data_IF_851070102344
#
_entry.id   IF_851070102344
#
_cell.length_a   1.000
_cell.length_b   1.000
_cell.length_c   1.000
_cell.angle_alpha   90.00
_cell.angle_beta   90.00
_cell.angle_gamma   90.00
#
_symmetry.space_group_name_H-M   'P 1'
#
loop_
_entity.id
_entity.type
_entity.pdbx_description
1 polymer ?
#
# COMPACT_ATOMS: atom_id res chain seq x y z
N UNK A 1 -21.98 0.83 22.80
CA UNK A 1 -22.43 -0.58 23.88
C UNK A 1 -23.32 -0.24 25.17
N UNK A 2 -24.54 -1.12 25.35
CA UNK A 2 -25.28 -1.02 26.43
C UNK A 2 -24.50 -1.95 27.77
N UNK A 3 -24.87 -0.67 28.94
CA UNK A 3 -24.11 -1.81 29.96
C UNK A 3 -24.73 -0.74 31.51
N UNK A 4 -24.59 -1.54 32.54
CA UNK A 4 -25.01 -0.60 33.44
C UNK A 4 -23.97 -0.93 34.78
N UNK A 5 -23.43 -0.31 35.50
CA UNK A 5 -23.46 1.20 35.03
C UNK A 5 -22.73 0.92 33.85
N UNK A 6 -23.04 2.52 33.33
CA UNK A 6 -22.42 3.38 31.88
C UNK A 6 -21.32 2.91 31.79
N UNK A 7 -20.36 2.10 30.99
CA UNK A 7 -19.55 2.01 30.01
C UNK A 7 -18.42 2.70 29.79
N UNK A 8 -17.28 2.98 30.37
CA UNK A 8 -15.98 3.66 29.72
C UNK A 8 -15.48 3.38 28.33
N UNK A 9 -14.84 3.69 27.16
CA UNK A 9 -14.66 3.70 26.15
C UNK A 9 -13.35 3.94 26.37
N UNK A 10 -12.16 2.58 25.57
CA UNK A 10 -11.24 3.36 25.42
C UNK A 10 -10.70 2.42 23.59
N UNK A 11 -9.36 3.39 23.24
CA UNK A 11 -8.96 2.59 21.73
C UNK A 11 -7.61 2.11 21.78
N UNK A 12 -7.12 1.23 21.38
CA UNK A 12 -6.09 0.68 21.17
C UNK A 12 -5.45 0.83 20.05
N UNK A 13 -4.17 0.65 19.29
CA UNK A 13 -3.50 0.28 18.03
C UNK A 13 -2.43 -1.02 18.15
N UNK A 14 -2.56 -1.95 18.04
CA UNK A 14 -1.83 -3.07 17.69
C UNK A 14 -1.76 -3.47 19.73
N UNK A 15 -2.55 -3.21 20.55
CA UNK A 15 -2.03 -3.56 21.77
C UNK A 15 -1.69 -2.17 22.59
N UNK A 16 -1.43 -0.53 21.75
CA UNK A 16 -0.74 0.03 22.23
C UNK A 16 -1.89 1.52 23.12
N UNK A 17 -2.37 1.88 23.85
CA UNK A 17 -3.46 3.19 23.85
C UNK A 17 -3.11 4.09 23.53
N UNK A 18 -4.06 4.65 22.50
CA UNK A 18 -4.06 5.98 21.69
C UNK A 18 -4.60 6.84 22.84
N UNK A 19 -4.94 7.02 23.78
CA UNK A 19 -5.42 7.95 24.91
C UNK A 19 -3.68 8.72 25.03
N UNK A 20 -4.22 10.28 25.18
CA UNK A 20 -3.04 10.92 25.39
C UNK A 20 -2.25 11.21 24.25
N UNK A 21 -2.55 10.33 23.00
CA UNK A 21 -1.66 10.81 21.90
C UNK A 21 -1.60 12.39 21.33
N UNK A 22 0.02 12.55 21.45
CA UNK A 22 0.08 13.63 20.91
C UNK A 22 -0.24 13.59 19.35
N UNK A 23 -0.96 12.75 18.41
CA UNK A 23 -0.92 12.85 17.02
C UNK A 23 -1.87 13.42 16.87
N UNK A 24 -1.26 14.55 16.16
CA UNK A 24 -2.63 15.75 15.58
C UNK A 24 -3.82 15.05 14.79
N UNK A 25 -3.14 14.30 13.98
CA UNK A 25 -4.29 13.49 13.36
C UNK A 25 -5.57 12.49 13.59
N UNK A 26 -5.25 12.28 15.08
CA UNK A 26 -6.25 11.07 15.73
C UNK A 26 -6.89 11.90 16.71
N UNK A 27 -8.14 11.39 16.73
CA UNK A 27 -9.52 12.08 17.68
C UNK A 27 -10.31 11.29 18.28
N UNK A 28 -10.70 11.55 19.46
CA UNK A 28 -11.73 10.82 20.24
C UNK A 28 -12.81 11.54 20.71
N UNK A 29 -13.97 11.33 20.79
CA UNK A 29 -14.98 12.00 20.96
C UNK A 29 -15.19 12.08 22.40
N UNK A 30 -15.83 12.60 23.14
CA UNK A 30 -15.44 13.18 24.61
C UNK A 30 -16.30 11.91 25.27
N UNK A 31 -17.34 11.08 25.07
CA UNK A 31 -18.00 9.82 25.33
C UNK A 31 -16.89 8.89 25.18
N UNK A 32 -15.58 8.88 24.53
CA UNK A 32 -14.63 7.75 23.71
C UNK A 32 -15.09 6.51 23.28
N UNK A 33 -16.74 6.88 22.61
CA UNK A 33 -17.39 5.93 21.62
C UNK A 33 -17.03 6.29 20.35
N UNK A 34 -16.05 7.50 19.74
CA UNK A 34 -15.96 7.64 18.04
C UNK A 34 -14.21 7.97 18.17
N UNK A 35 -13.81 7.03 17.19
CA UNK A 35 -11.64 7.06 17.15
C UNK A 35 -11.89 7.86 15.88
N UNK A 36 -11.66 9.14 15.61
CA UNK A 36 -11.65 9.63 13.60
C UNK A 36 -9.88 9.75 13.93
N UNK A 37 -9.67 9.47 12.28
CA UNK A 37 -7.99 9.36 11.93
C UNK A 37 -8.06 10.19 10.37
N UNK A 38 -7.51 11.32 10.53
CA UNK A 38 -7.43 11.53 9.85
C UNK A 38 -6.13 12.07 8.60
N UNK A 39 -5.82 12.33 8.06
CA UNK A 39 -4.52 12.32 6.92
C UNK A 39 -3.87 11.13 7.46
N UNK A 40 -3.93 9.99 6.89
CA UNK A 40 -3.54 8.32 7.21
C UNK A 40 -2.21 8.43 6.31
N UNK A 41 -1.31 7.62 6.79
CA UNK A 41 -0.16 7.36 6.41
C UNK A 41 0.03 5.89 6.56
N UNK A 42 0.49 5.09 5.53
CA UNK A 42 0.78 3.75 5.72
C UNK A 42 1.19 2.88 7.25
N UNK A 43 2.08 3.78 8.65
CA UNK A 43 2.86 3.30 9.28
C UNK A 43 0.97 3.73 10.11
N UNK A 44 -0.18 4.33 9.56
CA UNK A 44 -1.75 4.19 11.00
C UNK A 44 -2.39 2.59 10.23
N UNK A 45 -1.73 1.42 9.21
CA UNK A 45 -2.33 0.64 8.93
C UNK A 45 -1.89 -0.02 10.16
N UNK A 46 -3.07 -1.39 10.82
CA UNK A 46 -2.94 -1.72 12.07
C UNK A 46 -4.19 -2.69 12.84
N UNK A 47 -4.38 -3.29 13.44
CA UNK A 47 -5.68 -3.69 14.18
C UNK A 47 -6.16 -2.28 15.43
N UNK A 48 -7.11 -1.83 15.07
CA UNK A 48 -7.45 -0.87 16.39
C UNK A 48 -9.13 -1.45 16.96
N UNK A 49 -8.75 -1.60 18.44
CA UNK A 49 -9.60 -2.16 19.34
C UNK A 49 -10.08 -1.10 20.02
N UNK A 50 -11.57 -1.45 20.31
CA UNK A 50 -12.60 -0.54 21.47
C UNK A 50 -12.50 -1.38 22.03
N UNK A 51 -12.41 -1.12 23.29
CA UNK A 51 -12.67 -1.81 24.54
C UNK A 51 -13.26 -1.15 25.52
N UNK A 52 -14.74 -1.45 25.73
CA UNK A 52 -15.73 -0.88 26.84
C UNK A 52 -15.80 -1.76 28.04
N UNK A 53 -15.72 -0.84 28.96
CA UNK A 53 -15.43 -1.82 30.60
C UNK A 53 -16.40 -0.75 31.38
N UNK A 54 -16.84 -1.58 32.37
CA UNK A 54 -17.92 -0.96 33.68
C UNK A 54 -17.71 -2.08 34.90
N UNK A 55 -18.14 -1.55 35.90
CA UNK A 55 -18.06 -2.88 36.94
C UNK A 55 -18.68 -4.30 36.77
N UNK A 56 -18.86 -4.50 35.62
CA UNK A 56 -19.57 -5.54 35.41
C UNK A 56 -18.57 -6.21 34.69
N UNK A 57 -18.50 -6.24 34.38
CA UNK A 57 -17.48 -6.48 33.39
C UNK A 57 -16.55 -5.82 31.97
N UNK A 58 -16.36 -6.38 30.99
CA UNK A 58 -15.50 -5.71 29.97
C UNK A 58 -16.13 -6.59 28.83
N UNK A 59 -15.66 -5.56 27.08
CA UNK A 59 -16.42 -6.35 25.60
C UNK A 59 -15.43 -5.76 25.17
N UNK A 60 -15.06 -6.06 23.85
CA UNK A 60 -14.47 -5.79 23.13
C UNK A 60 -14.88 -6.10 21.45
N UNK A 61 -14.05 -4.81 20.51
CA UNK A 61 -14.34 -4.96 19.24
C UNK A 61 -13.00 -4.84 18.71
N UNK A 62 -12.70 -5.76 17.53
CA UNK A 62 -11.63 -5.25 16.49
C UNK A 62 -12.19 -5.17 15.51
N UNK A 63 -11.34 -4.21 14.73
CA UNK A 63 -11.12 -3.37 13.61
C UNK A 63 -9.92 -3.44 12.82
N UNK A 64 -9.50 -4.08 11.86
CA UNK A 64 -8.32 -4.11 10.79
C UNK A 64 -8.50 -3.07 9.78
N UNK A 65 -7.36 -2.09 10.27
CA UNK A 65 -7.11 -1.27 9.02
C UNK A 65 -6.25 -1.46 8.09
N UNK A 66 -6.08 -0.87 6.94
CA UNK A 66 -5.36 -1.46 5.96
C UNK A 66 -4.88 -0.14 5.24
N UNK A 67 -3.90 1.13 4.91
CA UNK A 67 -3.68 2.33 4.43
C UNK A 67 -3.11 1.66 2.87
N UNK A 68 -3.97 2.16 1.50
CA UNK A 68 -3.15 1.64 0.33
C UNK A 68 -2.43 2.82 -0.02
N UNK A 69 -1.89 2.47 -0.74
CA UNK A 69 -1.11 3.61 -1.38
C UNK A 69 -1.03 3.58 -2.45
N UNK A 70 -1.00 4.48 -3.56
CA UNK A 70 -1.53 4.61 -4.92
C UNK A 70 -0.28 3.75 -5.56
N UNK A 71 -0.37 3.26 -6.81
CA UNK A 71 1.11 2.97 -7.68
C UNK A 71 1.85 4.37 -8.00
N UNK A 72 3.41 4.11 -7.69
CA UNK A 72 4.16 5.13 -8.43
C UNK A 72 5.39 4.32 -9.30
N UNK A 73 5.62 4.88 -10.26
CA UNK A 73 6.95 4.41 -10.77
C UNK A 73 8.16 5.23 -10.34
N UNK A 74 8.88 4.27 -9.33
CA UNK A 74 10.17 4.27 -8.59
C UNK A 74 11.00 4.27 -9.55
N UNK A 75 12.47 4.97 -9.47
CA UNK A 75 13.75 4.54 -10.08
C UNK A 75 14.29 6.48 -11.01
N UNK A 76 14.87 6.27 -10.33
CA UNK A 76 15.95 7.53 -10.89
C UNK A 76 15.92 6.68 -12.34
N UNK A 77 15.59 7.43 -13.43
CA UNK A 77 15.79 7.25 -15.02
C UNK A 77 17.12 6.97 -14.90
N UNK A 78 17.88 6.49 -14.79
CA UNK A 78 19.36 5.77 -15.31
C UNK A 78 18.80 5.24 -16.71
N UNK A 79 17.69 4.67 -17.19
CA UNK A 79 17.26 4.51 -18.62
C UNK A 79 17.04 6.20 -18.91
N UNK A 80 17.38 6.91 -20.16
CA UNK A 80 17.16 7.92 -20.43
C UNK A 80 15.91 7.25 -21.72
N UNK A 81 14.60 8.56 -21.48
CA UNK A 81 13.69 8.67 -21.99
C UNK A 81 13.58 8.33 -23.66
N UNK A 82 14.77 8.51 -24.22
CA UNK A 82 15.39 8.10 -25.61
C UNK A 82 16.59 7.00 -25.40
N UNK A 83 16.59 5.82 -26.33
CA UNK A 83 17.46 4.95 -26.38
C UNK A 83 17.81 4.75 -27.61
N UNK A 84 18.99 5.16 -27.90
CA UNK A 84 19.53 4.57 -29.73
C UNK A 84 20.36 3.82 -29.25
N UNK A 85 19.34 2.62 -30.28
CA UNK A 85 20.73 1.62 -30.07
C UNK A 85 21.16 1.00 -31.66
N UNK A 86 22.56 0.00 -31.60
CA UNK A 86 22.73 -0.12 -32.72
C UNK A 86 21.85 -1.55 -33.53
N UNK A 87 22.06 -1.91 -34.97
CA UNK A 87 21.51 -3.00 -35.28
C UNK A 87 21.88 -4.41 -34.59
N UNK A 88 20.92 -5.33 -34.47
CA UNK A 88 21.38 -6.46 -33.84
C UNK A 88 21.86 -6.55 -31.88
N UNK A 89 21.56 -5.35 -31.62
CA UNK A 89 21.84 -5.25 -29.83
C UNK A 89 20.59 -5.88 -29.22
N UNK A 90 20.77 -6.01 -27.83
CA UNK A 90 20.12 -6.64 -26.74
C UNK A 90 19.64 -5.38 -25.93
N UNK A 91 18.35 -4.70 -25.79
CA UNK A 91 18.19 -3.57 -25.23
C UNK A 91 16.91 -4.29 -23.72
N UNK A 92 17.39 -3.85 -22.81
CA UNK A 92 16.19 -4.29 -21.46
C UNK A 92 16.05 -2.98 -20.82
N UNK A 93 15.13 -2.41 -20.89
CA UNK A 93 14.31 -1.65 -20.56
C UNK A 93 13.49 -2.15 -19.12
N UNK A 94 13.53 -1.40 -18.37
CA UNK A 94 13.13 -1.35 -16.32
C UNK A 94 12.12 -0.66 -16.37
N UNK A 95 10.77 -1.38 -15.48
CA UNK A 95 9.69 -0.05 -14.78
C UNK A 95 10.23 -1.10 -13.35
N UNK A 96 10.09 -0.12 -12.67
CA UNK A 96 9.61 -0.61 -11.57
C UNK A 96 9.05 0.47 -10.91
N UNK A 97 7.97 -0.23 -10.09
CA UNK A 97 6.49 0.46 -9.77
C UNK A 97 6.55 -0.04 -7.81
N UNK A 98 6.09 0.99 -7.43
CA UNK A 98 6.02 0.84 -5.40
C UNK A 98 4.31 1.52 -5.48
N UNK A 99 3.83 0.35 -4.69
CA UNK A 99 2.10 0.66 -4.18
C UNK A 99 2.12 -0.50 -2.96
N UNK A 100 0.80 -0.02 -2.45
CA UNK A 100 0.40 -0.96 -1.13
C UNK A 100 -1.57 -1.00 -2.18
N UNK A 101 -1.87 -2.66 -2.46
CA UNK A 101 -0.64 -3.47 -2.54
C UNK A 101 -0.03 -3.37 -3.53
N UNK A 102 0.62 -4.20 -3.88
CA UNK A 102 1.92 -4.30 -5.00
C UNK A 102 1.48 -4.30 -6.34
N UNK A 103 1.98 -3.06 -7.39
CA UNK A 103 1.26 -3.01 -8.85
C UNK A 103 1.69 -3.86 -9.40
N UNK A 104 0.53 -4.73 -10.75
CA UNK A 104 0.69 -5.38 -11.81
C UNK A 104 2.05 -4.24 -12.71
N UNK A 105 2.23 -4.47 -13.34
CA UNK A 105 3.27 -4.12 -14.01
C UNK A 105 2.74 -4.76 -15.49
N UNK A 106 2.58 -4.17 -16.57
CA UNK A 106 1.99 -4.38 -18.08
C UNK A 106 2.56 -3.41 -18.92
N UNK A 107 3.39 -4.17 -20.25
CA UNK A 107 3.90 -3.03 -21.14
C UNK A 107 3.63 -2.93 -22.47
N UNK A 108 3.24 -1.72 -22.94
CA UNK A 108 2.98 -1.22 -24.02
C UNK A 108 4.17 -0.51 -25.09
N UNK A 109 3.60 -1.82 -26.38
CA UNK A 109 4.29 -0.77 -27.41
C UNK A 109 3.43 -0.40 -28.50
N UNK A 110 4.15 1.05 -28.88
CA UNK A 110 3.06 2.31 -29.61
C UNK A 110 1.34 2.22 -29.13
N UNK A 111 1.04 1.96 -27.97
CA UNK A 111 -0.04 2.28 -27.31
C UNK A 111 -0.96 0.75 -27.20
N UNK A 112 -0.37 -0.22 -27.42
CA UNK A 112 -1.15 -1.51 -27.67
C UNK A 112 -0.30 -2.53 -26.83
N UNK A 113 -1.59 -3.23 -26.35
CA UNK A 113 -0.24 -4.42 -25.15
C UNK A 113 0.70 -5.49 -26.39
N UNK A 114 2.11 -5.40 -25.03
CA UNK A 114 2.88 -6.08 -25.77
C UNK A 114 2.72 -7.16 -26.32
N UNK A 115 2.98 -7.92 -27.19
CA UNK A 115 2.76 -9.04 -27.52
C UNK A 115 4.17 -9.83 -27.58
N UNK A 116 4.03 -11.11 -26.67
CA UNK A 116 5.14 -12.00 -26.84
C UNK A 116 5.53 -12.34 -27.73
N UNK A 117 6.99 -12.51 -28.51
CA UNK A 117 7.66 -13.23 -29.43
C UNK A 117 8.65 -13.37 -29.24
N UNK A 118 9.89 -14.23 -29.79
CA UNK A 118 10.68 -14.75 -29.74
C UNK A 118 11.85 -13.58 -29.68
N UNK A 119 11.74 -12.27 -29.86
CA UNK A 119 12.45 -11.06 -29.49
C UNK A 119 12.22 -10.45 -28.36
N UNK A 120 11.00 -10.92 -28.07
CA UNK A 120 10.85 -9.91 -26.63
C UNK A 120 10.37 -10.89 -25.36
N UNK A 121 10.96 -10.61 -24.48
CA UNK A 121 10.59 -11.50 -22.91
C UNK A 121 10.42 -10.36 -22.32
N UNK A 122 9.44 -10.71 -20.63
CA UNK A 122 9.50 -10.34 -19.68
C UNK A 122 10.05 -11.25 -19.08
N UNK A 123 11.19 -10.22 -17.76
CA UNK A 123 11.79 -10.93 -16.65
C UNK A 123 11.35 -10.23 -15.28
N UNK A 124 11.91 -11.03 -13.99
CA UNK A 124 11.80 -10.36 -12.98
C UNK A 124 10.02 -9.80 -12.53
N UNK A 125 9.20 -10.66 -12.44
CA UNK A 125 8.03 -10.52 -12.41
C UNK A 125 7.53 -8.93 -13.29
N UNK A 126 7.57 -9.15 -14.43
CA UNK A 126 7.70 -7.84 -15.66
C UNK A 126 8.15 -6.63 -15.03
N UNK A 127 8.60 -6.96 -14.36
CA UNK A 127 8.86 -5.15 -13.97
C UNK A 127 10.69 -4.79 -15.09
N UNK A 128 11.07 -6.14 -16.23
CA UNK A 128 12.29 -6.09 -17.25
C UNK A 128 11.60 -6.36 -18.33
N UNK A 129 11.75 -5.58 -19.21
CA UNK A 129 11.26 -6.03 -20.92
C UNK A 129 12.85 -6.04 -21.68
N UNK A 130 12.95 -6.98 -22.36
CA UNK A 130 13.88 -7.59 -22.51
C UNK A 130 13.65 -7.80 -24.53
N UNK A 131 14.65 -6.99 -25.15
CA UNK A 131 14.33 -6.70 -26.38
C UNK A 131 15.58 -7.35 -26.83
N UNK A 132 15.59 -8.88 -28.13
CA UNK A 132 16.38 -8.99 -28.20
C UNK A 132 16.33 -9.57 -29.85
N UNK A 133 17.62 -9.62 -30.79
CA UNK A 133 17.36 -10.22 -32.41
C UNK A 133 17.15 -11.44 -32.44
N UNK A 134 16.20 -11.92 -33.43
CA UNK A 134 15.96 -13.42 -33.75
C UNK A 134 17.88 -14.10 -33.54
N UNK A 135 17.75 -14.44 -33.22
CA UNK A 135 18.72 -15.82 -33.54
C UNK A 135 18.49 -16.48 -34.41
N UNK A 136 18.83 -16.56 -36.01
CA UNK A 136 19.22 -17.39 -36.97
C UNK A 136 19.52 -18.61 -36.87
#
# INVERSE_FOLDING_TARGET
ANGIPTPRFSWLKDGVSLEGSDAHHISVTPDGSTLTLMKLTPEDSGTYMCLAINSAGQESKLYSLVVLVPPSISGETTIPREMQVTQDSVVTLECQAAGNPPPQISWLMNGHPLLLSPRTRLLSGDSLLRIAPVQL
#
